data_IF_183419892118
#
_entry.id   IF_183419892118
#
_cell.length_a   1.000
_cell.length_b   1.000
_cell.length_c   1.000
_cell.angle_alpha   90.00
_cell.angle_beta   90.00
_cell.angle_gamma   90.00
#
_symmetry.space_group_name_H-M   'P 1'
#
loop_
_entity.id
_entity.type
_entity.pdbx_description
1 polymer ?
#
# COMPACT_ATOMS: atom_id res chain seq x y z
N UNK A 1 29.51 2.88 -57.75
CA UNK A 1 29.68 3.78 -56.58
C UNK A 1 27.77 4.76 -56.24
N UNK A 2 26.91 4.02 -55.54
CA UNK A 2 26.21 4.51 -54.17
C UNK A 2 26.26 5.71 -53.92
N UNK A 3 25.30 6.16 -54.02
CA UNK A 3 23.74 6.23 -53.07
C UNK A 3 23.72 7.13 -52.29
N UNK A 4 22.55 8.03 -52.48
CA UNK A 4 21.26 8.74 -51.19
C UNK A 4 20.96 10.09 -50.92
N UNK A 5 19.86 9.56 -51.13
CA UNK A 5 18.74 10.53 -50.31
C UNK A 5 18.47 11.88 -51.40
N UNK A 6 16.50 11.45 -51.80
CA UNK A 6 15.98 12.59 -50.54
C UNK A 6 14.49 11.33 -50.42
N UNK A 7 14.24 10.91 -49.02
CA UNK A 7 12.35 11.32 -48.74
C UNK A 7 11.56 10.65 -49.34
N UNK A 8 11.39 9.77 -49.73
CA UNK A 8 10.02 9.02 -50.00
C UNK A 8 8.83 8.92 -49.02
N UNK A 9 7.86 9.24 -48.97
CA UNK A 9 7.04 9.33 -48.35
C UNK A 9 6.39 7.14 -48.19
N UNK A 10 6.61 7.08 -46.82
CA UNK A 10 6.02 5.69 -46.41
C UNK A 10 5.09 5.54 -45.40
N UNK A 11 3.53 5.82 -45.72
CA UNK A 11 2.56 5.48 -45.16
C UNK A 11 3.02 4.26 -44.22
N UNK A 12 2.42 4.12 -43.30
CA UNK A 12 2.03 3.03 -42.23
C UNK A 12 1.62 3.95 -40.88
N UNK A 13 0.43 3.99 -41.07
CA UNK A 13 -0.89 3.89 -39.68
C UNK A 13 -1.23 2.36 -39.00
N UNK A 14 0.09 1.93 -38.13
CA UNK A 14 0.16 0.58 -37.34
C UNK A 14 -1.25 0.57 -36.12
N UNK A 15 -2.08 0.33 -36.50
CA UNK A 15 -3.55 0.33 -35.50
C UNK A 15 -3.40 -0.72 -34.92
N UNK A 16 -2.51 -1.12 -33.45
CA UNK A 16 -2.10 -2.00 -33.02
C UNK A 16 -2.69 -1.84 -31.74
N UNK A 17 -3.94 -2.84 -31.54
CA UNK A 17 -4.73 -3.04 -30.11
C UNK A 17 -3.57 -4.54 -30.13
N UNK A 18 -2.60 -4.00 -28.76
CA UNK A 18 -1.71 -5.04 -28.45
C UNK A 18 -1.07 -4.42 -27.36
N UNK A 19 -1.61 -5.04 -25.86
CA UNK A 19 -1.65 -4.77 -24.80
C UNK A 19 -1.20 -3.50 -23.81
N UNK A 20 -2.17 -3.06 -22.96
CA UNK A 20 -2.31 -2.44 -22.04
C UNK A 20 -0.63 -3.32 -20.97
N UNK A 21 0.22 -2.19 -21.31
CA UNK A 21 1.58 -2.82 -20.45
C UNK A 21 1.41 -1.62 -19.75
N UNK A 22 1.14 -2.05 -18.21
CA UNK A 22 0.52 -1.39 -17.14
C UNK A 22 2.06 -1.92 -16.73
N UNK A 23 2.93 -1.49 -16.37
CA UNK A 23 3.97 -1.35 -15.93
C UNK A 23 3.49 -1.93 -14.43
N UNK A 24 3.56 -3.07 -14.11
CA UNK A 24 3.11 -3.35 -12.95
C UNK A 24 4.43 -3.17 -11.23
N UNK A 25 4.17 -1.73 -11.13
CA UNK A 25 4.96 -1.60 -9.66
C UNK A 25 3.71 -2.37 -8.60
N UNK A 26 4.16 -3.28 -8.46
CA UNK A 26 3.78 -4.02 -7.70
C UNK A 26 3.74 -3.56 -5.76
N UNK A 27 2.88 -3.06 -6.39
CA UNK A 27 1.95 -2.93 -4.77
C UNK A 27 1.49 -3.64 -4.71
N UNK A 28 2.24 -4.42 -3.32
CA UNK A 28 2.06 -5.90 -3.24
C UNK A 28 0.57 -6.44 -3.29
N UNK A 29 0.28 -7.59 -4.16
CA UNK A 29 -1.46 -7.98 -4.15
C UNK A 29 -2.24 -7.45 -2.91
N UNK A 30 -2.94 -7.01 -2.69
CA UNK A 30 -3.42 -6.90 -1.41
C UNK A 30 -4.33 -8.46 -1.48
N UNK A 31 -3.81 -9.53 -1.00
CA UNK A 31 -4.25 -10.55 -0.56
C UNK A 31 -5.73 -10.34 -0.72
N UNK A 32 -6.59 -11.26 -2.00
CA UNK A 32 -7.51 -11.24 -2.31
C UNK A 32 -8.55 -12.01 -1.61
N UNK A 33 -7.86 -13.18 -0.90
CA UNK A 33 -7.96 -14.35 -0.25
C UNK A 33 -8.39 -13.76 1.44
N UNK A 34 -7.61 -12.32 1.63
CA UNK A 34 -7.72 -12.29 3.26
C UNK A 34 -8.83 -11.64 3.23
N UNK A 35 -9.51 -11.71 5.10
CA UNK A 35 -10.78 -11.16 4.70
C UNK A 35 -10.94 -9.75 5.23
N UNK A 36 -11.97 -9.09 5.06
CA UNK A 36 -12.09 -7.19 5.60
C UNK A 36 -11.67 -6.97 6.54
N UNK A 37 -10.89 -5.92 6.58
CA UNK A 37 -10.07 -5.22 7.61
C UNK A 37 -11.51 -4.76 8.47
N UNK A 38 -11.21 -4.83 9.80
CA UNK A 38 -12.66 -4.30 10.72
C UNK A 38 -12.35 -2.86 11.28
N UNK A 39 -11.32 -2.41 11.01
CA UNK A 39 -10.73 -0.87 11.38
C UNK A 39 -10.02 -0.95 12.39
N UNK A 40 -10.20 -1.98 13.47
CA UNK A 40 -9.19 -2.51 14.67
C UNK A 40 -7.67 -2.12 14.83
N UNK A 41 -7.58 -1.61 15.73
CA UNK A 41 -5.59 -1.35 16.29
C UNK A 41 -4.81 -2.62 15.07
N UNK A 42 -3.93 -2.31 14.41
CA UNK A 42 -3.35 -2.73 13.37
C UNK A 42 -3.72 -3.15 12.00
N UNK A 43 -5.23 -3.20 11.84
CA UNK A 43 -5.24 -3.56 10.67
C UNK A 43 -4.58 -2.65 9.41
N UNK A 44 -5.01 -3.21 8.06
CA UNK A 44 -4.34 -2.38 7.14
C UNK A 44 -5.66 -1.39 6.72
N UNK A 45 -4.88 -0.13 6.33
CA UNK A 45 -5.75 0.98 5.80
C UNK A 45 -4.96 1.62 4.86
N UNK A 46 -5.99 2.36 4.14
CA UNK A 46 -5.34 3.32 3.32
C UNK A 46 -6.19 4.66 3.49
N UNK A 47 -7.28 4.62 4.14
CA UNK A 47 -7.87 6.26 4.98
C UNK A 47 -7.83 5.89 6.21
N UNK A 48 -8.31 6.94 7.00
CA UNK A 48 -8.31 7.25 8.45
C UNK A 48 -9.93 6.95 8.89
N UNK A 49 -11.04 7.22 7.84
CA UNK A 49 -11.95 6.76 7.77
C UNK A 49 -12.03 4.95 8.27
N UNK A 50 -11.06 4.62 7.76
CA UNK A 50 -11.71 2.86 7.89
C UNK A 50 -10.73 2.28 9.21
N UNK A 51 -10.36 2.97 10.21
CA UNK A 51 -10.27 3.07 11.22
C UNK A 51 -11.02 3.36 12.57
N UNK A 52 -11.21 2.31 13.35
CA UNK A 52 -12.14 2.78 14.50
C UNK A 52 -11.57 4.66 15.53
N UNK A 53 -10.18 4.00 15.55
CA UNK A 53 -9.32 5.34 15.62
C UNK A 53 -8.97 6.68 15.28
N UNK A 54 -9.86 6.10 13.69
CA UNK A 54 -9.45 7.84 13.11
C UNK A 54 -8.32 7.61 12.56
N UNK A 55 -7.28 6.69 12.91
CA UNK A 55 -6.15 7.34 12.63
C UNK A 55 -5.44 5.93 11.86
N UNK A 56 -5.17 5.86 10.27
CA UNK A 56 -4.92 5.42 9.18
C UNK A 56 -3.22 6.23 9.15
N UNK A 57 -1.90 5.09 9.68
CA UNK A 57 -1.03 5.93 9.49
C UNK A 57 0.52 4.57 8.42
N UNK A 58 0.88 5.39 7.73
CA UNK A 58 2.09 4.82 6.98
C UNK A 58 3.13 5.02 8.08
N UNK A 59 4.28 3.75 8.12
CA UNK A 59 5.24 3.13 9.29
C UNK A 59 6.75 3.15 7.87
N UNK A 60 7.23 3.81 8.11
CA UNK A 60 8.51 3.38 7.43
C UNK A 60 8.77 3.41 6.01
N UNK A 61 7.80 3.75 5.38
CA UNK A 61 7.30 3.33 3.81
C UNK A 61 6.97 1.69 3.63
N UNK A 62 7.08 1.49 4.51
CA UNK A 62 6.47 -0.60 4.46
C UNK A 62 5.23 -0.75 4.65
N UNK A 63 4.56 -0.23 5.34
CA UNK A 63 2.91 -1.04 5.66
C UNK A 63 2.14 0.26 6.10
N UNK A 64 0.86 0.70 6.13
CA UNK A 64 -0.15 1.55 6.24
C UNK A 64 -1.06 0.70 7.23
N UNK A 65 -0.80 1.70 8.60
CA UNK A 65 -1.98 0.14 9.56
C UNK A 65 -3.05 1.36 10.13
N UNK A 66 -3.99 0.94 10.97
CA UNK A 66 -5.09 1.50 11.97
C UNK A 66 -3.85 1.39 13.55
N UNK A 67 -3.99 2.73 13.33
CA UNK A 67 -2.54 2.74 14.80
C UNK A 67 -3.61 4.10 16.10
N UNK A 68 -3.07 4.09 16.87
CA UNK A 68 -3.71 5.11 17.91
C UNK A 68 -2.35 6.09 18.52
N UNK A 69 -2.58 6.50 19.45
CA UNK A 69 -1.51 7.61 20.36
C UNK A 69 -1.51 6.84 21.61
N UNK A 70 -0.28 6.64 21.81
CA UNK A 70 0.44 6.19 23.32
C UNK A 70 1.22 7.14 23.74
N UNK A 71 1.63 6.57 25.15
CA UNK A 71 3.06 7.39 26.01
C UNK A 71 2.76 5.83 27.22
N UNK A 72 3.77 6.28 28.33
CA UNK A 72 3.98 5.23 29.21
C UNK A 72 2.89 5.36 30.35
N UNK A 73 1.99 6.31 29.90
CA UNK A 73 0.21 5.25 30.62
C UNK A 73 -0.82 5.46 30.23
N UNK A 74 0.12 4.72 28.84
CA UNK A 74 -1.31 4.15 27.86
C UNK A 74 -0.47 3.48 26.30
N UNK A 75 -0.08 2.45 27.19
CA UNK A 75 1.11 0.98 26.15
C UNK A 75 0.04 1.00 25.59
N UNK A 76 0.88 0.90 24.02
CA UNK A 76 0.62 0.03 22.69
C UNK A 76 -0.26 -1.63 23.09
N UNK A 77 -1.32 -1.57 22.74
CA UNK A 77 -1.99 -3.22 22.94
C UNK A 77 -1.70 -4.41 22.16
N UNK A 78 -1.02 -5.50 22.44
CA UNK A 78 -0.18 -6.27 21.78
C UNK A 78 -0.95 -6.34 20.02
N UNK A 79 0.36 -6.81 19.02
CA UNK A 79 -0.33 -7.05 17.95
C UNK A 79 -0.42 -8.69 17.70
N UNK A 80 -1.37 -9.08 17.39
CA UNK A 80 -1.33 -10.79 17.07
C UNK A 80 -0.33 -11.45 17.78
N UNK A 81 -0.34 -11.50 19.08
CA UNK A 81 0.88 -12.09 20.10
C UNK A 81 2.32 -11.80 19.74
N UNK A 82 2.51 -10.21 19.27
CA UNK A 82 3.83 -9.72 19.07
C UNK A 82 3.46 -8.40 19.85
N UNK A 83 4.76 -7.88 20.28
CA UNK A 83 4.61 -6.79 21.19
C UNK A 83 4.79 -5.18 20.33
N UNK A 84 3.50 -4.73 20.02
CA UNK A 84 3.15 -3.42 19.62
C UNK A 84 4.30 -2.63 20.53
N UNK A 85 5.27 -1.41 19.80
CA UNK A 85 6.00 -0.27 20.06
C UNK A 85 5.18 0.59 19.93
N UNK A 86 5.28 1.53 21.18
CA UNK A 86 5.08 3.13 21.03
C UNK A 86 6.55 3.88 20.17
N UNK A 87 6.31 4.30 18.93
CA UNK A 87 7.60 5.20 18.40
C UNK A 87 7.87 6.12 19.35
N UNK A 88 8.86 6.85 18.40
CA UNK A 88 8.72 8.16 18.93
C UNK A 88 8.12 9.22 18.12
N UNK A 89 6.81 9.15 17.97
CA UNK A 89 5.85 9.43 17.27
C UNK A 89 4.45 9.70 18.50
N UNK A 90 4.79 9.26 19.43
CA UNK A 90 3.45 8.52 20.32
C UNK A 90 2.55 8.08 19.40
N UNK A 91 2.67 7.13 18.64
CA UNK A 91 1.84 6.00 17.63
C UNK A 91 2.36 4.75 17.91
N UNK A 92 1.28 3.87 18.24
CA UNK A 92 1.69 2.34 18.29
C UNK A 92 1.57 1.63 17.05
N UNK A 93 3.47 1.63 16.75
CA UNK A 93 3.81 0.84 15.69
C UNK A 93 3.90 -1.06 16.16
N UNK A 94 2.78 -1.68 15.19
CA UNK A 94 3.23 -2.88 15.31
C UNK A 94 4.29 -3.66 14.59
N UNK A 95 4.72 -4.86 15.19
CA UNK A 95 6.04 -6.01 14.35
C UNK A 95 5.69 -6.16 13.04
N UNK A 96 4.26 -6.63 13.30
CA UNK A 96 3.29 -7.40 12.31
C UNK A 96 1.90 -6.67 11.74
N UNK A 97 1.68 -6.35 10.65
CA UNK A 97 -0.28 -6.25 10.76
C UNK A 97 -0.70 -7.15 10.89
N UNK A 98 -2.25 -6.94 11.05
CA UNK A 98 -3.02 -7.72 10.76
C UNK A 98 -3.36 -8.83 9.49
N UNK A 99 -3.28 -9.08 9.20
CA UNK A 99 -3.58 -10.37 8.34
C UNK A 99 -5.15 -10.32 7.63
N UNK A 100 -5.49 -8.95 6.96
CA UNK A 100 -6.52 -8.30 6.66
C UNK A 100 -6.46 -7.44 5.37
N UNK A 101 -7.48 -7.31 4.78
CA UNK A 101 -7.38 -6.17 3.36
C UNK A 101 -7.87 -5.49 3.87
N UNK A 102 -7.76 -3.79 3.57
CA UNK A 102 -8.36 -2.61 3.78
C UNK A 102 -9.86 -2.83 2.63
N UNK A 103 -10.89 -2.05 3.56
CA UNK A 103 -12.56 -1.91 2.42
C UNK A 103 -11.94 -1.54 0.79
N UNK A 104 -12.54 -1.47 -0.15
CA UNK A 104 -12.19 -0.74 -1.27
C UNK A 104 -12.66 0.42 -1.36
#
# INVERSE_FOLDING_TARGET
MMVRRLLGWSVVGLALLGACKVEDSAIPDADLAAPLCTGVIYDNCTTDGQCMSGMCKLFSGDFQVCTQVCNDAAPCPASSGAAAKCNNRGLCKPTINNACRPPS
#
